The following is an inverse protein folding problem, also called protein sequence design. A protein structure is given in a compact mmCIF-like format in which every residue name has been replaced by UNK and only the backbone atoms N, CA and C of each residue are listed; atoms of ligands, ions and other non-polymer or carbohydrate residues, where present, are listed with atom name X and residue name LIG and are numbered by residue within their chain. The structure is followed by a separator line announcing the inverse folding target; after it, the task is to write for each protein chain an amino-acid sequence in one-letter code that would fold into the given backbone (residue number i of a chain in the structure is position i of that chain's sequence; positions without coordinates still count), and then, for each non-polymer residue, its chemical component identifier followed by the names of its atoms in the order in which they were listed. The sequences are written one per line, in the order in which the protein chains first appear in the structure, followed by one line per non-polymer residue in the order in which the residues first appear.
data_IF_136976309373
#
_entry.id   IF_136976309373
#
_cell.length_a   1.000
_cell.length_b   1.000
_cell.length_c   1.000
_cell.angle_alpha   90.00
_cell.angle_beta   90.00
_cell.angle_gamma   90.00
#
_symmetry.space_group_name_H-M   'P 1'
#
loop_
_entity.id
_entity.type
_entity.pdbx_description
1 polymer ?
#
# COMPACT_ATOMS: atom_id res chain seq x y z
N UNK A 1 -28.23 2.58 -44.67
CA UNK A 1 -28.59 3.44 -43.76
C UNK A 1 -27.91 2.82 -42.47
N UNK A 2 -27.13 3.60 -42.13
CA UNK A 2 -26.43 3.49 -40.45
C UNK A 2 -27.08 3.96 -39.76
N UNK A 3 -27.94 3.48 -38.62
CA UNK A 3 -28.50 3.60 -37.23
C UNK A 3 -26.65 4.28 -36.85
N UNK A 4 -26.74 5.56 -36.21
CA UNK A 4 -25.57 5.95 -35.59
C UNK A 4 -26.36 5.71 -33.86
N UNK A 5 -26.33 4.70 -33.04
CA UNK A 5 -26.63 4.69 -31.75
C UNK A 5 -25.64 6.15 -30.78
N UNK A 6 -26.54 6.82 -30.39
CA UNK A 6 -26.12 7.74 -29.82
C UNK A 6 -26.20 6.79 -28.11
N UNK A 7 -24.68 7.31 -27.97
CA UNK A 7 -24.04 6.77 -26.38
C UNK A 7 -25.50 7.27 -25.28
N UNK A 8 -25.69 6.29 -24.87
CA UNK A 8 -27.10 6.34 -23.94
C UNK A 8 -26.26 7.16 -22.24
N UNK A 9 -26.89 8.54 -22.38
CA UNK A 9 -26.78 8.86 -20.91
C UNK A 9 -26.70 8.41 -19.75
N UNK A 10 -25.69 8.12 -19.07
CA UNK A 10 -25.49 7.73 -18.14
C UNK A 10 -26.06 8.34 -16.90
N UNK A 11 -26.63 7.57 -15.96
CA UNK A 11 -27.15 7.96 -14.84
C UNK A 11 -26.62 8.09 -13.51
N UNK A 12 -26.85 9.27 -13.00
CA UNK A 12 -26.23 9.49 -11.26
C UNK A 12 -25.98 8.09 -10.72
N UNK A 13 -25.02 7.85 -9.92
CA UNK A 13 -24.97 6.49 -9.36
C UNK A 13 -25.94 6.11 -7.97
N UNK A 14 -26.48 5.19 -7.48
CA UNK A 14 -27.23 5.10 -6.32
C UNK A 14 -26.59 5.54 -5.25
N UNK A 15 -25.08 5.29 -5.05
CA UNK A 15 -24.89 6.00 -3.64
C UNK A 15 -24.73 7.85 -3.83
N UNK A 16 -25.08 8.59 -3.14
CA UNK A 16 -24.81 10.08 -3.27
C UNK A 16 -23.89 9.89 -2.95
N UNK A 17 -22.82 10.98 -3.63
CA UNK A 17 -21.05 11.39 -3.84
C UNK A 17 -20.92 11.22 -2.09
N UNK A 18 -21.69 11.89 -1.27
CA UNK A 18 -21.07 12.22 0.02
C UNK A 18 -21.59 10.97 1.00
N UNK A 19 -22.17 10.56 0.18
CA UNK A 19 -22.17 8.60 0.97
C UNK A 19 -20.95 7.52 0.38
N UNK A 20 -20.37 7.69 -0.38
CA UNK A 20 -19.31 6.83 -0.45
C UNK A 20 -18.30 6.72 0.38
N UNK A 21 -18.03 5.40 0.72
CA UNK A 21 -17.19 5.17 1.49
C UNK A 21 -16.19 4.10 1.34
N UNK A 22 -14.95 4.62 0.64
CA UNK A 22 -14.03 3.37 -0.12
C UNK A 22 -13.14 3.78 -0.72
N UNK A 23 -12.45 2.86 -1.08
CA UNK A 23 -11.64 3.22 -2.80
C UNK A 23 -11.80 3.38 -4.14
N UNK A 24 -11.65 4.18 -4.88
CA UNK A 24 -12.25 4.44 -6.16
C UNK A 24 -11.28 3.39 -6.93
N UNK A 25 -12.20 2.57 -7.96
CA UNK A 25 -11.33 1.56 -9.32
C UNK A 25 -11.98 2.13 -10.33
N UNK A 26 -11.50 2.72 -11.40
CA UNK A 26 -11.57 3.08 -12.49
C UNK A 26 -11.55 2.13 -13.16
N UNK A 27 -12.40 2.14 -14.24
CA UNK A 27 -12.86 1.21 -15.37
C UNK A 27 -12.12 1.59 -16.97
N UNK A 28 -11.41 1.43 -17.26
CA UNK A 28 -10.67 1.81 -18.31
C UNK A 28 -11.52 1.89 -19.56
N UNK A 29 -11.50 0.66 -19.86
CA UNK A 29 -12.19 0.23 -20.94
C UNK A 29 -12.89 -1.22 -20.97
N UNK A 30 -14.38 -1.00 -21.51
CA UNK A 30 -15.36 -1.39 -21.13
C UNK A 30 -16.34 -1.97 -22.69
N UNK A 31 -16.85 -3.04 -22.90
CA UNK A 31 -17.62 -3.25 -24.45
C UNK A 31 -18.67 -3.79 -23.73
N UNK A 32 -19.73 -3.35 -24.49
CA UNK A 32 -21.47 -3.78 -24.21
C UNK A 32 -21.79 -2.90 -23.70
N UNK A 33 -23.40 -3.09 -23.98
CA UNK A 33 -24.11 -1.93 -23.15
C UNK A 33 -24.98 -1.93 -21.83
N UNK A 34 -24.15 -1.04 -21.26
CA UNK A 34 -24.70 -0.91 -19.58
C UNK A 34 -25.96 -0.50 -19.43
N UNK A 35 -26.40 -1.43 -18.44
CA UNK A 35 -27.66 -1.14 -17.34
C UNK A 35 -27.92 -0.53 -16.54
N UNK A 36 -29.02 0.07 -15.97
CA UNK A 36 -29.23 0.58 -14.70
C UNK A 36 -29.63 -0.21 -13.72
N UNK A 37 -29.22 -1.76 -13.95
CA UNK A 37 -29.51 -2.67 -12.88
C UNK A 37 -28.42 -3.40 -12.48
N UNK A 38 -27.22 -2.85 -12.61
CA UNK A 38 -26.37 -3.34 -12.08
C UNK A 38 -26.02 -3.57 -10.60
N UNK A 39 -25.37 -4.66 -9.83
CA UNK A 39 -25.21 -4.87 -8.63
C UNK A 39 -24.43 -3.70 -8.29
N UNK A 40 -23.72 -3.58 -9.07
CA UNK A 40 -22.60 -2.13 -8.08
C UNK A 40 -23.02 -0.82 -8.61
N UNK A 41 -22.01 0.02 -7.38
CA UNK A 41 -22.54 1.63 -7.51
C UNK A 41 -21.49 1.79 -8.76
N UNK A 42 -21.51 1.79 -9.84
CA UNK A 42 -20.81 2.40 -10.48
C UNK A 42 -21.38 3.94 -11.56
N UNK A 43 -20.91 4.53 -11.78
CA UNK A 43 -20.75 6.38 -12.04
C UNK A 43 -20.13 5.84 -13.62
N UNK A 44 -20.86 7.08 -14.31
CA UNK A 44 -19.74 7.88 -15.56
C UNK A 44 -19.06 8.87 -15.14
N UNK A 45 -17.51 8.71 -15.42
CA UNK A 45 -16.72 9.94 -15.46
C UNK A 45 -16.78 10.89 -16.47
N UNK A 46 -16.29 12.44 -16.14
CA UNK A 46 -16.54 13.48 -17.21
C UNK A 46 -15.89 13.16 -18.00
N UNK A 47 -14.55 12.51 -18.15
CA UNK A 47 -13.92 12.23 -19.09
C UNK A 47 -13.75 11.16 -20.04
N UNK A 48 -14.82 10.89 -20.91
CA UNK A 48 -14.96 9.75 -21.22
C UNK A 48 -14.48 9.33 -22.92
N UNK A 49 -13.23 10.20 -22.75
CA UNK A 49 -12.58 9.79 -23.90
C UNK A 49 -11.47 8.94 -23.51
N UNK A 50 -11.12 8.56 -22.34
CA UNK A 50 -10.25 7.33 -22.37
C UNK A 50 -10.71 6.53 -20.99
N UNK A 51 -11.96 6.73 -19.84
CA UNK A 51 -11.97 6.43 -19.09
C UNK A 51 -13.72 6.04 -19.22
N UNK A 52 -14.49 5.07 -19.17
CA UNK A 52 -15.67 5.08 -19.05
C UNK A 52 -16.58 4.77 -17.56
N UNK A 53 -15.80 4.39 -16.77
CA UNK A 53 -16.83 4.07 -15.67
C UNK A 53 -15.71 3.86 -14.06
N UNK A 54 -16.34 4.37 -13.05
CA UNK A 54 -15.59 3.97 -11.43
C UNK A 54 -16.19 3.41 -10.82
N UNK A 55 -15.76 2.22 -10.01
CA UNK A 55 -16.49 1.58 -8.77
C UNK A 55 -16.33 1.85 -7.33
N UNK A 56 -16.36 1.87 -6.23
CA UNK A 56 -15.90 1.62 -5.34
C UNK A 56 -15.75 -0.05 -4.63
N UNK A 57 -14.18 0.03 -3.88
CA UNK A 57 -14.07 -1.26 -3.05
C UNK A 57 -13.13 -0.64 -1.88
N UNK A 58 -13.08 -1.27 -0.51
CA UNK A 58 -13.00 -1.20 0.59
C UNK A 58 -11.66 -1.94 0.88
N UNK A 59 -10.85 -1.33 0.96
CA UNK A 59 -9.52 -2.46 0.90
C UNK A 59 -9.27 -3.08 2.40
N UNK A 60 -10.27 -1.98 3.65
CA UNK A 60 -10.28 -3.16 4.97
C UNK A 60 -11.04 -4.58 4.67
N UNK A 61 -11.58 -4.62 3.66
CA UNK A 61 -12.64 -5.93 2.98
C UNK A 61 -11.94 -7.09 2.36
N UNK A 62 -11.63 -6.28 1.36
CA UNK A 62 -11.21 -7.17 0.30
C UNK A 62 -9.63 -6.73 -0.63
N UNK A 63 -8.92 -7.25 -0.99
CA UNK A 63 -8.00 -7.10 -2.01
C UNK A 63 -8.21 -6.60 -3.47
N UNK A 64 -7.37 -5.64 -3.83
CA UNK A 64 -7.70 -4.96 -4.91
C UNK A 64 -7.87 -5.88 -5.81
N UNK A 65 -7.16 -6.98 -6.17
CA UNK A 65 -7.52 -8.06 -6.67
C UNK A 65 -8.66 -8.81 -7.09
N UNK A 66 -9.27 -8.83 -5.32
CA UNK A 66 -10.49 -9.51 -5.36
C UNK A 66 -11.74 -9.12 -5.60
N UNK A 67 -11.39 -7.45 -5.54
CA UNK A 67 -12.36 -6.14 -5.99
C UNK A 67 -12.59 -6.44 -7.50
N UNK A 68 -11.25 -6.48 -8.40
CA UNK A 68 -11.41 -6.65 -10.37
C UNK A 68 -12.11 -7.39 -10.31
N UNK A 69 -11.91 -8.81 -9.63
CA UNK A 69 -12.32 -10.47 -10.02
C UNK A 69 -14.19 -10.25 -9.68
N UNK A 70 -14.31 -9.55 -8.60
CA UNK A 70 -15.87 -9.72 -8.34
C UNK A 70 -16.71 -8.46 -9.47
N UNK A 71 -15.91 -7.05 -9.23
CA UNK A 71 -16.35 -6.09 -10.97
C UNK A 71 -16.34 -6.86 -12.23
N UNK A 72 -15.51 -7.68 -12.51
CA UNK A 72 -15.22 -8.62 -13.82
C UNK A 72 -16.56 -9.88 -13.58
N UNK A 73 -16.64 -10.12 -12.69
CA UNK A 73 -17.62 -11.28 -12.71
C UNK A 73 -18.94 -10.67 -12.90
N UNK A 74 -19.57 -9.70 -12.09
CA UNK A 74 -20.89 -8.91 -11.89
C UNK A 74 -20.82 -8.44 -13.21
N UNK A 75 -20.43 -7.55 -13.77
CA UNK A 75 -20.00 -6.94 -15.24
C UNK A 75 -20.52 -7.93 -16.74
N UNK A 76 -19.79 -9.07 -16.34
CA UNK A 76 -19.93 -10.36 -17.13
C UNK A 76 -21.56 -10.84 -17.04
N UNK A 77 -21.54 -10.91 -15.95
CA UNK A 77 -23.45 -11.10 -15.74
C UNK A 77 -24.16 -10.01 -16.65
N UNK A 78 -23.92 -8.96 -17.12
CA UNK A 78 -24.69 -7.79 -17.78
C UNK A 78 -24.39 -7.75 -19.14
N UNK A 79 -23.77 -8.86 -19.52
CA UNK A 79 -22.50 -8.58 -20.66
C UNK A 79 -21.77 -7.93 -21.10
N UNK A 80 -21.37 -7.26 -19.85
CA UNK A 80 -20.16 -6.00 -19.86
C UNK A 80 -18.43 -6.98 -19.76
N UNK A 81 -18.10 -6.56 -20.72
CA UNK A 81 -16.63 -6.77 -20.80
C UNK A 81 -15.29 -5.97 -20.14
N UNK A 82 -14.92 -5.70 -19.49
CA UNK A 82 -14.06 -5.06 -18.91
C UNK A 82 -12.42 -5.55 -19.44
N UNK A 83 -12.33 -4.48 -19.96
CA UNK A 83 -10.70 -5.05 -20.82
C UNK A 83 -9.63 -4.50 -19.78
N UNK A 84 -9.44 -2.91 -19.13
CA UNK A 84 -8.41 -2.75 -18.44
C UNK A 84 -8.85 -2.21 -16.89
N UNK A 85 -8.98 -2.48 -15.52
CA UNK A 85 -9.25 -1.36 -14.77
C UNK A 85 -7.94 -0.42 -14.55
N UNK A 86 -7.86 0.74 -14.17
CA UNK A 86 -7.19 1.54 -13.88
C UNK A 86 -7.14 1.89 -12.71
N UNK A 87 -6.02 2.30 -11.53
CA UNK A 87 -5.74 2.22 -10.42
C UNK A 87 -5.33 3.55 -10.42
N UNK A 88 -6.41 4.63 -9.89
CA UNK A 88 -6.07 5.91 -10.21
C UNK A 88 -4.92 6.40 -8.91
N UNK A 89 -4.95 5.83 -7.82
CA UNK A 89 -4.92 5.61 -6.65
C UNK A 89 -3.35 5.34 -6.51
N UNK A 90 -3.16 4.68 -7.50
CA UNK A 90 -1.56 3.59 -7.99
C UNK A 90 -0.92 4.04 -8.78
N UNK A 91 0.71 4.15 -8.47
CA UNK A 91 1.22 4.31 -9.79
C UNK A 91 1.37 3.19 -10.75
N UNK A 92 0.98 4.16 -12.37
CA UNK A 92 1.06 3.55 -13.32
C UNK A 92 2.24 2.30 -13.89
N UNK A 93 1.56 1.27 -13.86
CA UNK A 93 2.65 0.24 -14.44
C UNK A 93 3.32 0.28 -15.76
N UNK A 94 4.39 -0.04 -16.25
CA UNK A 94 5.14 0.49 -17.93
C UNK A 94 4.31 -0.71 -18.77
N UNK A 95 3.34 -1.68 -18.51
CA UNK A 95 2.50 -2.29 -19.42
C UNK A 95 1.17 -1.37 -19.79
N UNK A 96 0.57 -0.36 -18.99
CA UNK A 96 -0.18 0.62 -18.60
C UNK A 96 0.65 1.83 -19.20
N UNK A 97 1.53 2.18 -19.25
CA UNK A 97 2.05 3.38 -20.36
C UNK A 97 2.83 3.10 -21.46
N UNK A 98 2.82 1.82 -21.69
CA UNK A 98 3.00 1.52 -23.34
C UNK A 98 4.04 0.78 -23.38
N UNK A 99 4.06 -0.01 -24.99
CA UNK A 99 5.06 -1.00 -25.64
C UNK A 99 6.28 0.06 -25.51
N UNK A 100 6.25 1.22 -25.89
CA UNK A 100 7.38 2.76 -25.92
C UNK A 100 7.72 2.71 -24.86
N UNK A 101 7.24 2.79 -23.76
CA UNK A 101 7.99 2.56 -22.81
C UNK A 101 8.72 1.88 -21.80
N UNK A 102 8.46 0.53 -22.20
CA UNK A 102 9.01 -0.99 -21.90
C UNK A 102 10.59 -0.72 -22.69
N UNK A 103 10.40 -0.47 -23.66
CA UNK A 103 11.93 -0.54 -24.99
C UNK A 103 12.23 0.60 -24.71
N UNK A 104 12.07 1.81 -24.25
CA UNK A 104 12.73 3.02 -23.99
C UNK A 104 13.73 2.75 -22.73
N UNK A 105 13.10 2.21 -21.89
CA UNK A 105 13.44 2.08 -20.53
C UNK A 105 13.92 0.73 -20.13
N UNK A 106 14.05 -0.34 -21.07
CA UNK A 106 14.70 -1.64 -20.48
C UNK A 106 12.94 -2.45 -19.76
N UNK A 107 12.09 -1.73 -19.31
CA UNK A 107 11.10 -1.97 -17.74
C UNK A 107 10.36 -3.39 -18.50
N UNK A 108 10.33 -4.13 -17.48
CA UNK A 108 9.11 -5.39 -17.28
C UNK A 108 7.90 -4.69 -17.27
N UNK A 109 6.62 -5.50 -17.38
CA UNK A 109 5.18 -5.37 -17.81
C UNK A 109 5.10 -4.48 -16.67
N UNK A 110 5.07 -5.06 -15.23
CA UNK A 110 4.96 -4.98 -13.88
C UNK A 110 5.52 -3.81 -13.19
N UNK A 111 6.57 -3.40 -13.77
CA UNK A 111 7.77 -1.92 -13.10
C UNK A 111 6.63 -0.57 -12.87
N UNK A 112 6.68 -0.57 -11.96
CA UNK A 112 5.96 1.09 -11.59
C UNK A 112 6.19 2.11 -11.43
N UNK A 113 8.09 1.85 -11.04
CA UNK A 113 9.47 3.11 -11.20
C UNK A 113 8.49 4.11 -12.55
N UNK A 114 8.90 5.67 -12.22
CA UNK A 114 8.46 6.82 -12.79
C UNK A 114 9.68 7.45 -13.27
N UNK A 115 10.97 6.47 -14.69
CA UNK A 115 11.80 6.30 -15.13
C UNK A 115 12.16 7.86 -15.92
N UNK A 116 11.13 8.72 -16.12
CA UNK A 116 11.62 10.14 -16.39
C UNK A 116 11.74 11.16 -15.23
N UNK A 117 11.38 10.68 -13.79
CA UNK A 117 11.87 11.58 -12.37
C UNK A 117 13.45 11.29 -12.27
N UNK A 118 13.91 12.70 -12.53
CA UNK A 118 15.61 12.27 -12.35
C UNK A 118 16.27 12.23 -11.20
N UNK A 119 15.29 11.51 -9.75
CA UNK A 119 16.04 10.92 -9.03
C UNK A 119 15.38 9.53 -9.28
N UNK A 120 14.91 9.12 -10.17
CA UNK A 120 14.69 7.32 -10.12
C UNK A 120 15.90 6.48 -10.46
N UNK A 121 16.09 5.71 -9.44
CA UNK A 121 16.73 4.88 -10.04
C UNK A 121 16.69 3.66 -10.73
N UNK A 122 17.96 3.25 -11.56
CA UNK A 122 17.64 2.79 -12.97
C UNK A 122 17.35 1.09 -12.21
N UNK A 123 17.01 0.64 -11.56
CA UNK A 123 16.13 -0.65 -11.21
C UNK A 123 14.99 -0.38 -11.36
N UNK A 124 14.44 -1.50 -11.43
CA UNK A 124 12.94 -1.57 -11.50
C UNK A 124 12.25 -2.72 -10.63
N UNK A 125 11.01 -2.16 -9.94
CA UNK A 125 10.19 -2.58 -8.80
C UNK A 125 8.47 -3.12 -9.10
N UNK A 126 8.15 -3.42 -8.76
CA UNK A 126 6.58 -3.51 -8.22
C UNK A 126 6.44 -2.71 -7.18
N UNK A 127 4.75 -2.36 -6.97
CA UNK A 127 4.17 -2.11 -6.28
C UNK A 127 4.25 -2.35 -4.65
N UNK A 128 4.65 -2.00 -3.61
CA UNK A 128 5.04 -2.76 -2.17
C UNK A 128 3.66 -3.17 -2.12
N UNK A 129 3.83 -4.67 -1.63
CA UNK A 129 2.66 -4.95 -0.85
C UNK A 129 3.02 -4.68 1.21
N UNK A 130 2.37 -3.71 1.33
CA UNK A 130 2.23 -3.20 2.82
C UNK A 130 0.94 -3.93 3.64
N UNK A 131 1.97 -3.89 4.89
CA UNK A 131 0.81 -3.92 5.96
C UNK A 131 -0.13 -3.12 5.96
N UNK A 132 -1.46 -3.28 6.80
CA UNK A 132 -2.45 -2.05 7.39
C UNK A 132 -1.35 -1.37 8.76
N UNK A 133 -1.39 -2.39 9.45
CA UNK A 133 -0.57 -1.47 10.73
C UNK A 133 0.38 -0.40 10.35
N UNK A 134 0.79 0.62 10.43
CA UNK A 134 1.70 1.75 10.71
C UNK A 134 2.96 1.42 11.68
N UNK A 135 4.25 1.90 11.86
CA UNK A 135 5.68 1.76 12.05
C UNK A 135 5.09 1.92 13.94
N UNK A 136 5.87 1.23 14.88
CA UNK A 136 5.32 1.35 16.38
C UNK A 136 6.93 1.45 16.74
N UNK A 137 7.84 2.33 16.30
CA UNK A 137 9.60 2.53 16.61
C UNK A 137 8.64 3.27 17.41
N UNK A 138 8.93 3.55 19.11
CA UNK A 138 9.57 4.33 19.96
C UNK A 138 9.94 5.80 19.98
N UNK A 139 11.07 5.85 19.04
CA UNK A 139 12.23 6.92 18.60
C UNK A 139 11.10 7.82 17.83
N UNK A 140 10.59 7.37 17.03
CA UNK A 140 9.67 8.32 16.17
C UNK A 140 8.49 8.84 16.78
N UNK A 141 7.99 10.11 16.61
CA UNK A 141 7.16 10.92 16.56
C UNK A 141 5.77 10.02 16.07
N UNK A 142 4.16 9.84 16.41
CA UNK A 142 3.22 9.48 16.00
C UNK A 142 2.73 9.58 14.27
N UNK A 143 3.14 11.20 14.40
CA UNK A 143 2.67 11.35 12.81
C UNK A 143 3.94 10.97 11.79
N UNK A 144 5.24 10.56 12.18
CA UNK A 144 6.17 9.90 11.78
C UNK A 144 6.32 8.75 11.16
N UNK A 145 5.62 7.93 12.33
CA UNK A 145 4.63 6.45 12.58
C UNK A 145 3.80 6.33 11.39
N UNK A 146 2.68 7.35 11.31
CA UNK A 146 1.83 7.05 10.74
C UNK A 146 2.39 6.95 8.92
N UNK A 147 3.23 7.45 8.39
CA UNK A 147 3.57 7.39 7.27
C UNK A 147 4.58 6.15 6.71
N UNK A 148 4.94 5.50 7.72
CA UNK A 148 5.81 4.43 7.48
C UNK A 148 5.05 2.63 7.74
N UNK A 149 5.26 2.00 6.69
CA UNK A 149 4.56 0.87 7.06
C UNK A 149 4.97 -0.09 7.90
N UNK A 150 4.49 -1.09 9.29
CA UNK A 150 4.73 -2.08 9.87
C UNK A 150 5.61 -2.87 9.21
N UNK A 151 5.37 -3.23 8.02
CA UNK A 151 6.54 -4.13 6.86
C UNK A 151 5.38 -3.87 5.75
N UNK A 152 6.69 -3.66 4.84
CA UNK A 152 6.81 -4.16 3.34
C UNK A 152 7.38 -4.89 2.75
N UNK A 153 6.75 -5.73 1.54
CA UNK A 153 7.84 -6.51 0.54
C UNK A 153 7.84 -6.09 -1.08
N UNK A 154 8.51 -5.69 -1.55
CA UNK A 154 8.51 -5.65 -3.45
C UNK A 154 9.85 -6.27 -4.50
N UNK A 155 9.19 -6.97 -5.16
CA UNK A 155 10.29 -6.95 -6.09
C UNK A 155 10.99 -6.23 -6.93
N UNK A 156 12.10 -6.36 -6.78
CA UNK A 156 13.33 -5.64 -7.25
C UNK A 156 14.26 -5.96 -8.38
N UNK A 157 14.02 -5.68 -9.58
CA UNK A 157 15.08 -6.14 -10.91
C UNK A 157 16.24 -5.23 -10.97
N UNK A 158 17.66 -5.60 -11.00
CA UNK A 158 18.38 -4.45 -10.81
C UNK A 158 18.94 -4.87 -12.30
N UNK A 159 18.98 -4.09 -13.36
CA UNK A 159 19.66 -4.81 -14.67
C UNK A 159 20.14 -3.33 -15.20
N UNK A 160 20.97 -1.97 -14.36
CA UNK A 160 21.95 -0.96 -15.27
C UNK A 160 22.54 -2.01 -16.27
N UNK A 161 23.27 -1.37 -17.11
CA UNK A 161 24.07 -2.48 -18.18
C UNK A 161 24.10 -3.52 -17.96
N UNK A 162 23.43 -4.26 -18.02
CA UNK A 162 23.45 -6.20 -17.59
C UNK A 162 23.88 -6.75 -18.34
N UNK A 163 24.89 -6.58 -19.29
CA UNK A 163 26.21 -7.13 -20.14
C UNK A 163 27.72 -6.29 -19.13
N UNK A 164 27.66 -5.47 -18.25
CA UNK A 164 28.62 -5.37 -17.31
C UNK A 164 28.44 -5.65 -16.17
N UNK A 165 27.49 -5.61 -15.55
CA UNK A 165 26.98 -6.03 -14.09
C UNK A 165 26.27 -6.57 -13.59
N UNK A 166 25.74 -7.87 -15.11
CA UNK A 166 24.80 -9.00 -14.52
C UNK A 166 23.27 -7.93 -15.01
N UNK A 167 22.57 -9.34 -14.18
CA UNK A 167 21.11 -8.46 -13.75
C UNK A 167 20.50 -9.55 -12.41
N UNK A 168 20.29 -9.14 -11.47
CA UNK A 168 19.80 -8.87 -10.00
C UNK A 168 18.41 -9.02 -10.08
N UNK A 169 17.92 -10.57 -9.16
CA UNK A 169 16.54 -10.06 -9.13
C UNK A 169 16.51 -10.32 -7.57
N UNK A 170 16.09 -9.39 -6.54
CA UNK A 170 15.99 -9.23 -5.55
C UNK A 170 14.73 -8.91 -4.98
N UNK A 171 14.15 -9.46 -3.50
CA UNK A 171 13.37 -9.00 -2.89
C UNK A 171 13.59 -7.65 -1.71
N UNK A 172 12.95 -7.07 -1.72
CA UNK A 172 13.28 -5.93 -0.59
C UNK A 172 12.62 -5.99 0.89
N UNK A 173 12.81 -6.13 1.58
CA UNK A 173 11.73 -6.21 2.64
C UNK A 173 12.16 -5.40 3.63
N UNK A 174 10.85 -4.24 4.00
CA UNK A 174 11.53 -3.43 4.53
C UNK A 174 10.17 -3.56 5.73
N UNK A 175 10.68 -2.83 7.00
CA UNK A 175 10.37 -2.90 8.57
C UNK A 175 11.01 -1.86 9.13
N UNK A 176 10.09 -1.18 9.39
CA UNK A 176 9.90 0.41 9.74
C UNK A 176 10.83 1.03 8.95
N UNK A 177 12.10 1.79 9.30
CA UNK A 177 12.87 2.75 8.62
C UNK A 177 14.04 1.97 7.95
N UNK A 178 14.36 0.67 8.12
CA UNK A 178 15.11 -0.30 7.56
C UNK A 178 14.50 -1.17 6.66
N UNK A 179 16.01 -1.66 5.82
CA UNK A 179 15.31 -2.37 3.92
C UNK A 179 16.30 -3.29 4.34
N UNK A 180 15.88 -4.56 4.21
CA UNK A 180 16.82 -5.64 4.28
C UNK A 180 16.76 -6.13 2.65
N UNK A 181 17.53 -6.16 1.78
CA UNK A 181 17.91 -6.59 0.26
C UNK A 181 18.22 -8.16 0.49
N UNK A 182 17.45 -8.78 -0.03
CA UNK A 182 17.04 -10.33 -0.40
C UNK A 182 17.40 -11.20 -1.19
N UNK A 183 17.89 -11.71 -1.87
CA UNK A 183 17.85 -13.20 -2.93
C UNK A 183 16.55 -13.77 -2.44
N UNK A 184 15.94 -14.26 -3.92
CA UNK A 184 14.43 -14.87 -3.20
C UNK A 184 14.99 -16.26 -2.40
N UNK A 185 16.11 -16.59 -2.49
CA UNK A 185 16.13 -17.62 -1.55
C UNK A 185 15.97 -17.41 -0.01
N UNK A 186 16.32 -16.03 0.27
CA UNK A 186 16.79 -16.13 2.09
C UNK A 186 15.23 -15.20 2.59
N UNK A 187 14.79 -14.93 0.73
CA UNK A 187 13.24 -14.29 1.76
C UNK A 187 12.58 -15.78 1.86
N UNK A 188 12.40 -16.49 1.37
CA UNK A 188 11.99 -17.63 1.57
C UNK A 188 12.69 -18.14 3.05
N UNK A 189 13.60 -18.15 3.32
CA UNK A 189 14.01 -17.92 4.65
C UNK A 189 13.75 -17.31 6.12
N UNK A 190 13.51 -15.87 5.30
CA UNK A 190 13.30 -15.16 6.23
C UNK A 190 11.65 -15.47 6.31
N UNK A 191 11.27 -15.88 5.50
CA UNK A 191 9.43 -16.11 5.40
C UNK A 191 9.40 -17.11 6.63
N UNK A 192 10.12 -18.16 6.38
CA UNK A 192 9.58 -19.55 7.31
C UNK A 192 10.41 -19.05 9.04
N UNK A 193 11.58 -17.85 8.87
CA UNK A 193 11.64 -17.31 10.42
C UNK A 193 10.68 -17.05 10.80
N UNK A 194 9.92 -15.96 10.08
CA UNK A 194 8.76 -15.00 10.73
C UNK A 194 7.57 -15.90 11.01
N UNK A 195 7.49 -16.68 10.03
CA UNK A 195 6.13 -17.97 10.67
C UNK A 195 6.13 -18.60 11.79
N UNK A 196 7.14 -19.33 11.71
CA UNK A 196 7.84 -19.49 13.53
C UNK A 196 7.98 -19.15 14.54
N UNK A 197 8.02 -17.09 13.92
CA UNK A 197 7.98 -16.61 15.34
C UNK A 197 6.90 -15.97 15.75
N UNK A 198 5.68 -15.97 14.82
CA UNK A 198 4.13 -15.84 15.34
C UNK A 198 4.35 -16.23 16.53
N UNK A 199 3.90 -17.68 16.61
CA UNK A 199 3.87 -18.60 18.01
C UNK A 199 4.70 -18.05 18.97
N UNK A 200 6.10 -17.82 18.79
CA UNK A 200 6.70 -17.38 20.59
C UNK A 200 6.42 -15.70 20.72
N UNK A 201 5.73 -14.82 19.68
CA UNK A 201 5.42 -13.85 19.57
C UNK A 201 4.13 -13.85 20.69
N UNK A 202 3.12 -14.68 19.94
CA UNK A 202 1.84 -14.82 20.77
C UNK A 202 1.99 -15.24 22.39
N UNK A 203 2.99 -16.15 22.84
CA UNK A 203 3.40 -16.31 23.82
C UNK A 203 3.98 -15.49 25.19
N UNK A 204 4.88 -14.32 24.26
CA UNK A 204 5.42 -13.37 25.23
C UNK A 204 4.15 -12.27 25.21
N UNK A 205 3.03 -11.83 24.24
CA UNK A 205 2.25 -11.61 24.16
C UNK A 205 1.36 -11.70 25.52
N UNK A 206 0.40 -13.20 25.36
CA UNK A 206 0.12 -13.99 27.04
C UNK A 206 1.07 -13.84 28.49
N UNK A 207 2.05 -13.49 27.97
CA UNK A 207 3.03 -13.38 29.18
C UNK A 207 2.97 -11.58 30.28
N UNK A 208 3.20 -11.26 29.17
CA UNK A 208 2.85 -9.16 29.37
C UNK A 208 1.47 -9.21 29.39
N UNK A 209 0.52 -10.11 29.20
CA UNK A 209 -0.62 -9.48 29.62
C UNK A 209 -0.78 -10.08 30.95
N UNK A 210 -0.76 -10.86 31.05
CA UNK A 210 -0.28 -12.09 32.47
C UNK A 210 0.22 -11.29 33.84
N UNK A 211 1.38 -10.33 33.49
CA UNK A 211 1.98 -9.42 34.26
C UNK A 211 1.11 -8.10 34.41
N UNK A 212 1.36 -7.73 33.26
CA UNK A 212 0.17 -6.43 33.06
C UNK A 212 -1.17 -6.23 34.34
N UNK A 213 -1.42 -7.06 34.92
CA UNK A 213 -2.33 -7.37 35.82
C UNK A 213 -2.23 -6.42 37.29
N UNK A 214 -0.66 -6.23 37.45
CA UNK A 214 -0.14 -5.98 38.75
C UNK A 214 -0.10 -4.51 38.27
N UNK A 215 0.56 -4.33 37.14
CA UNK A 215 0.59 -2.44 36.68
C UNK A 215 -0.44 -1.58 37.29
N UNK A 216 -0.19 -0.22 38.00
CA UNK A 216 -0.72 0.63 38.16
C UNK A 216 0.19 1.74 37.74
N UNK A 217 -0.63 2.89 37.76
CA UNK A 217 0.32 4.15 37.32
C UNK A 217 0.44 4.42 38.90
N UNK A 218 1.55 5.46 38.41
CA UNK A 218 2.55 5.63 39.45
C UNK A 218 1.44 6.97 40.24
N UNK A 219 2.13 7.71 41.32
CA UNK A 219 1.28 8.82 41.68
C UNK A 219 2.19 10.23 40.98
N UNK A 220 1.80 10.91 40.33
CA UNK A 220 1.80 11.68 39.87
C UNK A 220 3.12 13.27 41.07
N UNK A 221 2.51 12.78 41.98
CA UNK A 221 2.65 13.99 43.00
C UNK A 221 4.18 13.69 43.71
N UNK A 222 4.19 12.23 44.16
CA UNK A 222 5.55 11.51 44.15
C UNK A 222 6.65 11.75 43.15
N UNK A 223 6.37 11.39 42.02
CA UNK A 223 6.76 11.57 40.78
C UNK A 223 7.29 12.41 40.69
N UNK A 224 6.42 13.71 41.04
CA UNK A 224 6.91 15.49 40.85
C UNK A 224 8.19 15.79 41.73
N UNK A 225 8.07 15.36 43.13
CA UNK A 225 8.69 15.53 44.56
C UNK A 225 9.98 14.56 44.15
N UNK A 226 9.95 13.71 43.65
CA UNK A 226 11.26 13.09 43.77
C UNK A 226 12.16 13.58 42.29
N UNK A 227 11.48 13.81 41.40
CA UNK A 227 12.24 14.59 40.52
C UNK A 227 12.80 15.46 41.02
N UNK A 228 12.28 16.84 41.84
CA UNK A 228 12.61 18.05 42.28
C UNK A 228 13.47 17.75 43.12
N UNK A 229 13.90 16.22 43.56
CA UNK A 229 14.83 16.11 45.14
C UNK A 229 15.93 15.59 43.71
N UNK A 230 16.41 15.18 42.75
CA UNK A 230 16.74 14.60 41.81
C UNK A 230 17.56 15.84 41.07
N UNK A 231 16.82 17.06 40.50
CA UNK A 231 17.47 18.33 40.28
C UNK A 231 18.25 18.81 41.28
N UNK A 232 17.42 18.77 42.77
CA UNK A 232 18.61 19.47 43.31
C UNK A 232 19.77 18.33 44.13
N UNK A 233 19.75 17.53 43.85
CA UNK A 233 21.20 16.65 43.96
C UNK A 233 22.39 16.94 42.93
N UNK A 234 21.56 16.57 41.65
CA UNK A 234 22.15 16.90 40.41
C UNK A 234 22.96 18.65 40.63
N UNK A 235 21.65 19.95 40.85
CA UNK A 235 22.35 20.79 41.27
C UNK A 235 23.45 20.83 42.06
N UNK A 236 22.90 20.59 43.53
CA UNK A 236 24.61 20.10 44.34
C UNK A 236 26.02 19.94 44.16
N UNK A 237 25.65 18.94 42.75
CA UNK A 237 27.07 18.12 42.77
C UNK A 237 27.76 19.24 41.42
N UNK A 238 26.85 19.64 40.72
CA UNK A 238 27.63 21.24 39.57
C UNK A 238 28.15 22.03 40.57
N UNK A 239 27.11 22.70 41.39
CA UNK A 239 27.57 23.97 42.19
C UNK A 239 28.40 23.35 43.47
N UNK A 240 29.29 22.45 44.02
CA UNK A 240 29.87 22.50 44.85
C UNK A 240 31.51 22.27 43.90
N UNK A 241 32.05 23.21 44.48
CA UNK A 241 33.77 23.32 43.80
C UNK A 241 34.42 22.33 44.17
N UNK A 242 35.07 21.89 43.58
CA UNK A 242 36.35 21.31 44.05
C UNK A 242 37.29 22.15 44.49
#
# INVERSE_FOLDING_TARGET
MSTTVQPATATAPSTPLNLRTGVAVAIGAASGPLRQDQPLDLWATGDMDTHAYEALYNPARISLADAEASIRTQLAEHNVHVEAFLNDDGPLTAAQRGTDWMLRWGCTPWCVNDHTSPTTADWHADGPTETALRNIDAANSPSENAKIPFLAARTVVINDKPQAYGRETRVWLDYGTSTGELSPAEARQVLEAMRGFVAQFAAVVEHAERTAVDDFDGDPEIARLDREAEDRRIRAFIETPG
#
